data_IF_760405386223
#
_entry.id   IF_760405386223
#
_cell.length_a   1.000
_cell.length_b   1.000
_cell.length_c   1.000
_cell.angle_alpha   90.00
_cell.angle_beta   90.00
_cell.angle_gamma   90.00
#
_symmetry.space_group_name_H-M   'P 1'
#
loop_
_entity.id
_entity.type
_entity.pdbx_description
1 polymer ?
#
# COMPACT_ATOMS: atom_id res chain seq x y z
N UNK A 1 -32.75 7.30 -18.55
CA UNK A 1 -32.58 6.78 -18.16
C UNK A 1 -31.08 5.47 -18.39
N UNK A 2 -30.96 5.00 -17.18
CA UNK A 2 -29.40 4.69 -17.09
C UNK A 2 -29.85 3.06 -17.06
N UNK A 3 -29.45 1.99 -17.73
CA UNK A 3 -29.48 0.46 -17.59
C UNK A 3 -27.95 0.86 -17.03
N UNK A 4 -28.28 0.18 -15.46
CA UNK A 4 -27.45 -0.64 -14.48
C UNK A 4 -27.28 -1.99 -15.43
N UNK A 5 -26.63 -2.56 -16.01
CA UNK A 5 -26.00 -4.03 -16.43
C UNK A 5 -25.14 -4.01 -14.87
N UNK A 6 -25.78 -4.56 -13.73
CA UNK A 6 -25.44 -5.08 -12.78
C UNK A 6 -24.65 -6.69 -12.93
N UNK A 7 -23.18 -6.16 -13.53
CA UNK A 7 -22.65 -7.56 -13.37
C UNK A 7 -22.67 -8.60 -12.26
N UNK A 8 -23.18 -9.56 -12.72
CA UNK A 8 -23.15 -10.35 -11.50
C UNK A 8 -22.13 -11.86 -11.84
N UNK A 9 -21.08 -10.87 -10.96
CA UNK A 9 -20.28 -12.10 -10.70
C UNK A 9 -20.60 -13.03 -10.21
N UNK A 10 -20.92 -14.30 -11.04
CA UNK A 10 -20.74 -15.37 -10.32
C UNK A 10 -19.61 -16.19 -9.54
N UNK A 11 -19.48 -15.90 -8.12
CA UNK A 11 -19.08 -16.42 -7.29
C UNK A 11 -19.81 -17.86 -7.53
N UNK A 12 -18.34 -19.13 -8.27
CA UNK A 12 -18.47 -20.57 -8.33
C UNK A 12 -18.02 -20.54 -6.77
N UNK A 13 -19.04 -20.93 -5.73
CA UNK A 13 -18.81 -21.88 -4.53
C UNK A 13 -19.07 -23.25 -4.98
N UNK A 14 -17.87 -23.42 -5.39
CA UNK A 14 -17.05 -25.03 -5.42
C UNK A 14 -17.50 -25.47 -4.06
N UNK A 15 -18.68 -26.16 -3.72
CA UNK A 15 -19.46 -27.11 -2.32
C UNK A 15 -18.61 -28.00 -2.15
N UNK A 16 -17.24 -28.19 -2.24
CA UNK A 16 -16.30 -29.87 -2.05
C UNK A 16 -17.01 -30.15 -0.95
N UNK A 17 -17.37 -31.26 -1.18
CA UNK A 17 -18.00 -32.44 -0.52
C UNK A 17 -16.94 -32.88 0.23
N UNK A 18 -16.75 -32.27 1.77
CA UNK A 18 -15.86 -33.16 2.48
C UNK A 18 -15.85 -34.35 2.83
N UNK A 19 -15.43 -35.43 1.48
CA UNK A 19 -14.80 -36.68 2.08
C UNK A 19 -13.68 -36.72 2.80
N UNK A 20 -13.63 -36.60 4.10
CA UNK A 20 -12.26 -36.50 5.35
C UNK A 20 -11.85 -37.80 4.60
N UNK A 21 -10.63 -37.67 3.57
CA UNK A 21 -9.74 -38.41 3.51
C UNK A 21 -8.03 -37.71 4.00
N UNK A 22 -7.96 -38.16 5.09
CA UNK A 22 -6.63 -37.34 5.66
C UNK A 22 -5.79 -37.49 4.73
N UNK A 23 -5.12 -37.70 3.73
CA UNK A 23 -3.88 -38.48 2.83
C UNK A 23 -2.98 -37.38 2.06
N UNK A 24 -3.20 -35.60 2.37
CA UNK A 24 -2.30 -34.95 1.83
C UNK A 24 -1.38 -34.43 3.08
N UNK A 25 -1.89 -33.67 3.99
CA UNK A 25 -1.00 -32.93 5.26
C UNK A 25 0.00 -33.60 5.73
N UNK A 26 0.97 -33.38 5.49
CA UNK A 26 2.37 -33.85 6.17
C UNK A 26 3.78 -33.38 6.39
N UNK A 27 4.39 -33.14 7.72
CA UNK A 27 5.50 -32.90 7.72
C UNK A 27 6.70 -33.17 7.83
N UNK A 28 7.51 -32.42 7.25
CA UNK A 28 9.09 -33.43 7.19
C UNK A 28 9.71 -32.74 8.64
N UNK A 29 10.35 -33.72 9.68
CA UNK A 29 11.17 -33.06 10.85
C UNK A 29 12.08 -34.17 10.56
N UNK A 30 13.25 -33.71 11.17
CA UNK A 30 14.60 -33.94 11.45
C UNK A 30 15.24 -33.74 12.77
N UNK A 31 14.85 -35.47 13.18
CA UNK A 31 15.67 -35.53 14.55
C UNK A 31 16.97 -35.66 14.82
N UNK A 32 17.87 -34.59 15.66
CA UNK A 32 19.25 -34.66 15.40
C UNK A 32 19.75 -35.57 16.57
N UNK A 33 20.81 -36.53 16.95
CA UNK A 33 21.12 -37.09 17.94
C UNK A 33 22.26 -37.35 18.18
N UNK A 34 23.47 -36.91 19.55
CA UNK A 34 24.71 -37.42 19.52
C UNK A 34 24.98 -38.09 20.74
N UNK A 35 25.64 -39.22 20.95
CA UNK A 35 26.13 -39.97 22.12
C UNK A 35 27.73 -40.63 22.04
N UNK A 36 27.55 -40.54 23.27
CA UNK A 36 29.32 -40.52 23.66
C UNK A 36 29.04 -41.72 24.92
N UNK A 37 30.08 -43.10 24.88
CA UNK A 37 30.00 -43.81 25.69
C UNK A 37 31.68 -43.92 26.22
N UNK A 38 32.28 -42.10 26.24
CA UNK A 38 33.60 -42.71 27.19
C UNK A 38 33.29 -41.82 28.50
N UNK A 39 34.12 -42.93 29.25
CA UNK A 39 34.12 -43.52 31.10
C UNK A 39 32.75 -44.22 30.68
N UNK A 40 32.08 -44.43 30.07
CA UNK A 40 30.90 -45.81 30.67
C UNK A 40 31.81 -47.02 30.17
N UNK A 41 30.95 -48.23 31.10
CA UNK A 41 31.40 -49.51 30.67
C UNK A 41 30.14 -49.79 30.00
N UNK A 42 29.13 -49.62 30.36
CA UNK A 42 27.88 -50.14 29.63
C UNK A 42 26.43 -49.17 29.25
N UNK A 43 26.70 -48.27 28.60
CA UNK A 43 26.24 -47.13 27.83
C UNK A 43 25.27 -47.82 26.90
N UNK A 44 23.90 -47.00 27.35
CA UNK A 44 23.13 -47.31 26.44
C UNK A 44 22.38 -46.03 26.52
N UNK A 45 22.12 -45.27 25.15
CA UNK A 45 20.58 -44.40 24.04
C UNK A 45 20.24 -44.76 23.69
N UNK A 46 19.04 -43.94 23.85
CA UNK A 46 17.99 -44.50 22.78
C UNK A 46 17.17 -43.32 22.67
N UNK A 47 16.38 -42.81 21.82
CA UNK A 47 15.13 -42.07 21.70
C UNK A 47 13.96 -42.29 21.13
N UNK A 48 13.02 -41.84 21.28
CA UNK A 48 11.50 -41.87 20.42
C UNK A 48 11.01 -40.84 20.13
N UNK A 49 10.77 -40.66 19.31
CA UNK A 49 9.84 -39.13 18.62
C UNK A 49 8.15 -40.04 18.68
N UNK A 50 7.50 -39.34 19.06
CA UNK A 50 6.30 -39.80 19.06
C UNK A 50 4.67 -38.34 18.54
N UNK A 51 3.81 -38.80 17.29
CA UNK A 51 3.05 -37.97 17.26
C UNK A 51 1.42 -38.34 17.77
N UNK A 52 1.55 -37.26 19.03
CA UNK A 52 0.04 -38.41 20.16
C UNK A 52 0.47 -39.19 20.76
N UNK A 53 -0.05 -40.51 20.77
CA UNK A 53 0.33 -41.83 21.20
C UNK A 53 0.80 -42.26 19.98
N UNK A 54 1.25 -42.21 18.79
CA UNK A 54 1.58 -43.01 17.62
C UNK A 54 3.05 -42.91 17.76
N UNK A 55 3.98 -43.85 17.30
CA UNK A 55 5.51 -44.08 16.99
C UNK A 55 6.13 -43.37 16.17
N UNK A 56 6.35 -42.38 15.51
CA UNK A 56 6.78 -41.92 14.58
C UNK A 56 8.46 -42.37 13.92
N UNK A 57 9.42 -42.40 15.39
CA UNK A 57 10.75 -43.42 14.90
C UNK A 57 11.64 -43.52 16.09
N UNK A 58 12.11 -44.37 15.99
CA UNK A 58 13.01 -44.57 17.70
C UNK A 58 14.35 -44.93 16.98
N UNK A 59 15.19 -44.71 17.90
CA UNK A 59 16.70 -44.92 18.26
C UNK A 59 16.63 -45.94 19.19
N UNK A 60 17.92 -46.78 19.02
CA UNK A 60 18.57 -47.36 20.24
C UNK A 60 19.62 -47.95 20.33
N UNK A 61 20.54 -47.90 20.67
CA UNK A 61 22.05 -48.54 20.46
C UNK A 61 22.83 -48.46 21.93
N UNK A 62 23.50 -49.91 22.12
CA UNK A 62 24.53 -50.01 23.67
C UNK A 62 25.79 -50.94 23.29
N UNK A 63 26.62 -50.79 24.35
CA UNK A 63 27.62 -51.16 24.32
C UNK A 63 28.72 -50.36 24.75
N UNK A 64 30.23 -51.01 24.77
CA UNK A 64 31.01 -50.11 25.57
C UNK A 64 32.19 -49.26 25.13
N UNK A 65 31.41 -49.14 23.40
CA UNK A 65 31.87 -48.11 22.47
C UNK A 65 30.71 -47.80 21.21
N UNK A 66 30.51 -46.18 22.16
CA UNK A 66 29.18 -45.24 21.43
C UNK A 66 29.74 -44.22 21.49
N UNK A 67 29.70 -44.14 20.35
CA UNK A 67 30.16 -42.58 19.38
C UNK A 67 29.40 -42.22 18.35
N UNK A 68 28.19 -41.96 18.41
CA UNK A 68 26.86 -41.74 17.33
C UNK A 68 26.87 -40.01 17.19
N UNK A 69 26.82 -39.53 16.30
CA UNK A 69 26.20 -37.92 15.77
C UNK A 69 25.85 -38.28 14.54
N UNK A 70 24.44 -38.48 14.49
CA UNK A 70 23.97 -38.66 13.68
C UNK A 70 22.10 -37.72 13.23
N UNK A 71 21.37 -37.97 11.96
CA UNK A 71 20.19 -37.32 11.87
C UNK A 71 19.28 -38.55 11.48
N UNK A 72 18.09 -38.13 11.55
CA UNK A 72 17.25 -38.67 11.02
C UNK A 72 15.75 -37.94 10.37
N UNK A 73 15.28 -38.12 9.08
CA UNK A 73 14.65 -37.03 8.51
C UNK A 73 12.88 -37.94 8.11
N UNK A 74 12.56 -37.55 8.75
CA UNK A 74 11.01 -37.95 8.35
C UNK A 74 10.02 -37.17 7.41
N UNK A 75 9.84 -37.49 6.37
CA UNK A 75 9.36 -36.31 4.93
C UNK A 75 7.84 -36.38 4.72
N UNK A 76 7.28 -37.48 5.76
CA UNK A 76 5.70 -37.26 5.39
C UNK A 76 5.37 -37.99 6.38
N UNK A 77 5.18 -36.95 7.74
CA UNK A 77 4.80 -37.51 9.06
C UNK A 77 3.56 -36.89 8.93
N UNK A 78 2.43 -37.63 9.25
CA UNK A 78 1.03 -37.40 9.34
C UNK A 78 1.06 -35.79 10.56
N UNK A 79 -0.51 -35.27 10.31
CA UNK A 79 -0.68 -34.24 11.16
C UNK A 79 -1.10 -35.05 12.36
N UNK A 80 -0.62 -34.26 13.65
CA UNK A 80 -0.96 -34.81 15.26
C UNK A 80 -1.34 -33.52 16.15
N UNK A 81 -1.60 -33.37 17.14
CA UNK A 81 -2.13 -32.43 18.24
C UNK A 81 -0.71 -32.07 18.85
N UNK A 82 -0.46 -33.01 19.07
CA UNK A 82 1.00 -33.28 19.58
C UNK A 82 2.21 -34.03 19.47
N UNK A 83 3.69 -33.46 19.75
CA UNK A 83 4.57 -34.23 19.51
C UNK A 83 5.02 -34.44 20.52
N UNK A 84 6.01 -35.66 21.11
CA UNK A 84 6.56 -35.76 22.05
C UNK A 84 7.61 -36.80 21.87
N UNK A 85 8.92 -36.00 22.20
CA UNK A 85 10.37 -36.78 22.33
C UNK A 85 10.83 -37.43 23.70
N UNK A 86 10.83 -38.59 23.68
CA UNK A 86 11.62 -39.34 25.03
C UNK A 86 12.63 -39.95 24.71
N UNK A 87 13.53 -39.58 25.72
CA UNK A 87 15.36 -40.22 25.81
C UNK A 87 15.19 -40.58 26.76
N UNK A 88 16.52 -41.77 26.55
CA UNK A 88 16.80 -43.04 27.61
C UNK A 88 18.14 -42.93 27.75
N UNK A 89 18.95 -43.11 28.63
CA UNK A 89 20.62 -42.99 28.11
C UNK A 89 20.77 -43.71 30.26
N UNK A 90 21.63 -44.67 29.75
CA UNK A 90 22.14 -45.37 31.03
C UNK A 90 23.68 -45.49 30.66
N UNK A 91 24.57 -45.25 32.20
CA UNK A 91 25.80 -45.39 31.87
C UNK A 91 26.61 -46.14 33.32
N UNK A 92 26.92 -47.47 33.22
CA UNK A 92 27.86 -48.00 34.10
C UNK A 92 29.19 -47.23 34.34
N UNK A 93 29.84 -46.88 35.37
CA UNK A 93 30.60 -46.46 35.30
C UNK A 93 31.92 -47.19 35.17
N UNK A 94 33.28 -46.91 34.42
CA UNK A 94 34.32 -47.28 34.36
C UNK A 94 35.53 -47.79 35.80
N UNK A 95 35.19 -46.36 36.12
CA UNK A 95 36.09 -46.14 37.49
C UNK A 95 35.44 -45.24 38.56
N UNK A 96 35.73 -45.42 39.64
CA UNK A 96 34.90 -44.44 41.14
C UNK A 96 34.45 -43.44 40.76
N UNK A 97 35.07 -42.85 39.89
CA UNK A 97 34.45 -41.15 39.64
C UNK A 97 34.20 -41.06 38.00
N UNK A 98 33.83 -42.08 37.61
CA UNK A 98 33.63 -41.73 36.05
C UNK A 98 31.09 -41.69 36.51
N UNK A 99 30.92 -41.10 35.30
CA UNK A 99 29.47 -41.06 35.24
C UNK A 99 28.87 -42.07 35.97
N UNK A 100 27.88 -42.20 36.66
CA UNK A 100 26.61 -43.15 36.92
C UNK A 100 25.46 -42.42 36.77
N UNK A 101 24.55 -43.10 35.90
CA UNK A 101 23.20 -42.13 35.29
C UNK A 101 22.23 -43.56 35.13
N UNK A 102 20.97 -42.90 34.86
CA UNK A 102 20.22 -43.49 34.41
C UNK A 102 19.27 -42.44 33.95
N UNK A 103 18.57 -42.15 32.46
CA UNK A 103 18.11 -40.74 32.32
C UNK A 103 17.13 -41.46 31.70
N UNK A 104 15.92 -41.10 31.89
CA UNK A 104 14.77 -41.31 31.14
C UNK A 104 13.86 -39.86 31.38
N UNK A 105 13.51 -38.54 30.68
CA UNK A 105 13.17 -37.90 29.91
C UNK A 105 11.77 -38.03 29.16
N UNK A 106 11.05 -37.44 29.07
CA UNK A 106 9.42 -37.24 27.65
C UNK A 106 9.40 -35.84 27.78
N UNK A 107 9.45 -34.95 26.94
CA UNK A 107 9.27 -33.87 26.59
C UNK A 107 7.50 -33.78 25.81
N UNK A 108 7.09 -33.32 25.72
CA UNK A 108 6.35 -33.12 24.88
C UNK A 108 5.69 -31.60 24.10
N UNK A 109 5.21 -31.28 23.15
CA UNK A 109 5.02 -29.73 22.91
C UNK A 109 4.05 -30.17 21.68
N UNK A 110 2.92 -29.25 21.60
CA UNK A 110 1.80 -29.16 21.17
C UNK A 110 2.05 -28.76 19.42
N UNK A 111 1.57 -28.95 18.64
CA UNK A 111 1.55 -29.03 16.75
C UNK A 111 1.77 -27.13 16.40
N UNK A 112 1.13 -26.58 17.25
CA UNK A 112 1.51 -24.98 17.98
C UNK A 112 2.20 -24.40 18.18
N UNK A 113 2.79 -24.73 19.47
CA UNK A 113 4.00 -24.40 20.02
C UNK A 113 5.08 -24.89 19.19
N UNK A 114 5.15 -25.91 18.41
CA UNK A 114 6.14 -26.76 17.46
C UNK A 114 5.74 -25.34 16.14
N UNK A 115 5.30 -25.32 15.29
CA UNK A 115 4.96 -24.85 14.07
C UNK A 115 5.57 -23.17 14.88
N UNK A 116 5.43 -22.64 16.08
CA UNK A 116 5.67 -21.40 16.20
C UNK A 116 7.53 -20.98 16.97
N UNK A 117 8.09 -22.57 16.76
CA UNK A 117 9.94 -22.14 17.02
C UNK A 117 9.75 -23.12 18.54
N UNK A 118 8.99 -23.57 18.86
CA UNK A 118 9.36 -24.13 20.29
C UNK A 118 10.51 -25.19 20.05
N UNK A 119 11.22 -24.97 21.29
CA UNK A 119 12.41 -26.23 21.23
C UNK A 119 12.01 -27.28 21.45
N UNK A 120 11.85 -28.67 21.55
CA UNK A 120 11.69 -30.23 21.49
C UNK A 120 13.06 -30.59 21.61
N UNK A 121 14.19 -30.72 22.46
CA UNK A 121 15.25 -31.20 22.85
C UNK A 121 15.76 -31.19 24.39
N UNK A 122 16.72 -33.00 24.20
CA UNK A 122 17.27 -33.01 25.70
C UNK A 122 18.46 -33.61 25.86
N UNK A 123 19.08 -33.03 26.66
CA UNK A 123 20.53 -33.59 27.09
C UNK A 123 20.04 -35.22 27.97
N UNK A 124 20.78 -35.92 28.36
CA UNK A 124 21.74 -36.78 29.28
C UNK A 124 22.87 -37.33 29.50
N UNK A 125 23.35 -37.53 30.17
CA UNK A 125 24.65 -38.09 30.78
C UNK A 125 25.76 -38.84 29.69
N UNK A 126 25.14 -39.43 28.40
CA UNK A 126 26.05 -39.80 27.66
C UNK A 126 25.39 -39.28 25.92
N UNK A 127 24.64 -38.22 26.16
CA UNK A 127 24.17 -38.00 24.73
C UNK A 127 23.37 -36.81 24.83
N UNK A 128 22.59 -36.55 23.52
CA UNK A 128 21.53 -35.69 23.53
C UNK A 128 20.82 -35.83 22.57
N UNK A 129 19.02 -35.22 21.93
CA UNK A 129 18.59 -36.00 21.38
C UNK A 129 17.42 -34.62 21.06
N UNK A 130 17.29 -33.53 19.98
CA UNK A 130 16.42 -32.81 19.44
C UNK A 130 15.86 -33.33 17.90
N UNK A 131 14.21 -32.01 18.01
CA UNK A 131 14.14 -32.13 16.67
C UNK A 131 14.55 -30.91 15.85
N UNK A 132 15.82 -30.89 15.30
CA UNK A 132 16.63 -29.72 14.87
C UNK A 132 15.89 -29.21 13.73
N UNK A 133 15.23 -30.11 12.88
CA UNK A 133 14.15 -29.18 11.84
C UNK A 133 12.40 -29.82 12.07
N UNK A 134 11.11 -28.88 11.99
CA UNK A 134 9.73 -28.80 11.75
C UNK A 134 9.41 -28.07 10.70
N UNK A 135 9.10 -28.31 9.66
CA UNK A 135 8.26 -27.86 8.80
C UNK A 135 7.17 -28.33 8.09
N UNK A 136 6.06 -27.43 7.79
CA UNK A 136 4.88 -28.27 7.14
C UNK A 136 5.26 -28.72 5.60
N UNK A 137 4.68 -29.42 5.30
CA UNK A 137 4.96 -29.80 3.84
C UNK A 137 3.59 -28.85 2.92
N UNK A 138 4.22 -27.26 2.63
CA UNK A 138 2.89 -26.93 2.24
C UNK A 138 3.90 -26.10 0.98
N UNK A 139 3.46 -26.24 -0.10
CA UNK A 139 3.43 -25.13 -1.41
C UNK A 139 2.69 -23.59 -1.40
N UNK A 140 3.65 -22.83 -1.51
CA UNK A 140 2.65 -21.57 -2.09
C UNK A 140 2.34 -21.16 -3.55
N UNK A 141 1.53 -20.34 -4.10
CA UNK A 141 1.30 -19.95 -5.25
C UNK A 141 0.43 -18.70 -4.88
N UNK A 142 -0.15 -18.30 -6.42
CA UNK A 142 -0.96 -17.11 -6.77
C UNK A 142 -1.86 -17.63 -7.16
N UNK A 143 -3.28 -17.33 -7.02
CA UNK A 143 -4.39 -17.89 -7.36
C UNK A 143 -4.92 -17.33 -8.30
N UNK A 144 -4.17 -16.76 -9.38
CA UNK A 144 -4.29 -15.89 -10.42
C UNK A 144 -3.40 -16.54 -12.00
N UNK A 145 -3.99 -17.49 -12.32
CA UNK A 145 -3.23 -18.55 -13.18
C UNK A 145 -2.92 -18.35 -14.35
N UNK A 146 -3.47 -17.20 -14.67
CA UNK A 146 -3.42 -16.06 -15.96
C UNK A 146 -1.78 -15.70 -16.08
N UNK A 147 -1.41 -14.56 -14.56
CA UNK A 147 -0.33 -14.37 -14.79
C UNK A 147 0.45 -14.56 -13.24
N UNK A 148 0.78 -15.98 -13.26
CA UNK A 148 1.27 -16.52 -11.68
C UNK A 148 2.51 -15.41 -11.07
N UNK A 149 3.28 -14.82 -12.18
CA UNK A 149 4.20 -14.34 -11.46
C UNK A 149 4.17 -12.31 -11.43
N UNK A 150 3.48 -12.20 -11.92
CA UNK A 150 3.12 -10.43 -12.39
C UNK A 150 1.64 -10.19 -11.13
N UNK A 151 1.71 -8.83 -10.67
CA UNK A 151 0.25 -8.52 -10.21
C UNK A 151 0.48 -6.90 -10.68
N UNK A 152 -0.63 -6.34 -11.37
CA UNK A 152 -0.52 -5.13 -11.56
C UNK A 152 -1.07 -4.43 -10.55
N UNK A 153 -0.83 -2.83 -10.44
CA UNK A 153 -0.92 -1.76 -9.38
C UNK A 153 -2.84 -1.69 -9.67
N UNK A 154 -3.17 -1.64 -8.05
CA UNK A 154 -4.42 -1.20 -7.84
C UNK A 154 -5.48 -2.79 -8.22
N UNK A 155 -4.69 -3.84 -8.74
CA UNK A 155 -4.99 -5.09 -8.34
C UNK A 155 -4.78 -6.05 -7.16
N UNK A 156 -5.92 -6.71 -6.55
CA UNK A 156 -5.39 -7.41 -5.04
C UNK A 156 -5.10 -8.71 -5.59
N UNK A 157 -3.45 -8.68 -4.88
CA UNK A 157 -3.20 -10.42 -5.12
C UNK A 157 -3.67 -11.19 -4.27
N UNK A 158 -4.01 -12.49 -4.58
CA UNK A 158 -4.79 -13.63 -3.89
C UNK A 158 -3.44 -14.72 -3.93
N UNK A 159 -3.25 -15.07 -2.62
CA UNK A 159 -2.46 -16.50 -2.72
C UNK A 159 -3.06 -17.40 -2.55
N UNK A 160 -2.34 -18.42 -1.97
CA UNK A 160 -2.72 -19.36 -1.51
C UNK A 160 -1.82 -20.52 -1.51
N UNK A 161 -1.74 -21.73 0.01
CA UNK A 161 -1.01 -22.24 1.02
C UNK A 161 -1.60 -23.60 0.50
N UNK A 162 -1.09 -24.48 -0.05
CA UNK A 162 -1.69 -25.74 -0.36
C UNK A 162 -0.94 -27.08 -0.34
N UNK A 163 -1.39 -28.12 0.81
CA UNK A 163 -2.69 -28.53 1.20
C UNK A 163 -3.33 -27.86 2.11
N UNK A 164 -4.90 -27.85 1.90
CA UNK A 164 -5.48 -26.98 2.99
C UNK A 164 -5.58 -27.76 4.39
N UNK A 165 -5.98 -27.90 5.65
CA UNK A 165 -6.20 -28.20 6.82
C UNK A 165 -5.34 -28.55 7.85
N UNK A 166 -4.07 -27.73 8.04
CA UNK A 166 -2.58 -27.16 8.85
C UNK A 166 -3.88 -26.19 10.04
N UNK A 167 -3.44 -25.90 10.98
CA UNK A 167 -3.86 -25.29 12.20
C UNK A 167 -2.92 -23.69 11.14
N UNK A 168 -3.53 -22.71 11.77
CA UNK A 168 -3.66 -21.26 11.24
C UNK A 168 -2.48 -20.74 11.31
N UNK A 169 -1.14 -21.26 11.81
CA UNK A 169 -0.06 -20.86 12.27
C UNK A 169 0.90 -21.30 11.15
N UNK A 170 0.30 -22.71 10.96
CA UNK A 170 1.24 -22.78 9.09
C UNK A 170 0.84 -21.81 7.87
N UNK A 171 0.24 -21.14 8.16
CA UNK A 171 -0.32 -19.94 7.15
C UNK A 171 0.50 -18.37 8.05
N UNK A 172 1.73 -18.58 8.47
CA UNK A 172 2.09 -17.57 8.82
C UNK A 172 2.62 -16.69 7.68
N UNK A 173 2.24 -15.72 7.07
CA UNK A 173 3.00 -15.28 5.75
C UNK A 173 3.77 -14.14 6.30
N UNK A 174 4.81 -13.92 5.40
CA UNK A 174 6.19 -13.13 5.63
C UNK A 174 6.33 -12.30 4.10
N UNK A 175 6.60 -11.19 3.76
CA UNK A 175 7.37 -10.65 2.36
C UNK A 175 8.25 -10.07 2.58
N UNK A 176 8.86 -9.66 1.40
CA UNK A 176 10.15 -9.00 1.46
C UNK A 176 9.86 -8.23 0.05
N UNK A 177 10.58 -7.19 0.06
CA UNK A 177 10.63 -5.94 -0.31
C UNK A 177 12.43 -5.74 -0.87
N UNK A 178 13.16 -6.65 -0.35
CA UNK A 178 14.64 -6.20 -0.82
C UNK A 178 15.31 -7.48 -0.95
N UNK A 179 15.05 -8.45 -2.24
CA UNK A 179 15.66 -9.27 -3.03
C UNK A 179 15.45 -10.06 -1.31
N UNK A 180 14.72 -10.42 -0.53
CA UNK A 180 14.98 -11.82 0.38
C UNK A 180 16.06 -11.34 1.75
N UNK A 181 16.75 -10.14 1.61
CA UNK A 181 17.81 -9.80 2.54
C UNK A 181 16.94 -9.51 4.00
N UNK A 182 15.76 -8.61 4.35
CA UNK A 182 14.87 -8.73 5.30
C UNK A 182 12.99 -9.14 5.20
N UNK A 183 12.46 -9.92 6.58
CA UNK A 183 11.16 -10.12 5.76
C UNK A 183 10.37 -9.64 7.23
N UNK A 184 9.20 -9.75 6.60
CA UNK A 184 8.15 -8.87 7.42
C UNK A 184 6.95 -9.49 7.24
N UNK A 185 6.49 -9.25 8.62
CA UNK A 185 5.15 -10.29 8.87
C UNK A 185 4.12 -9.93 7.67
N UNK A 186 2.94 -10.35 7.22
CA UNK A 186 1.80 -9.58 6.58
C UNK A 186 0.99 -9.19 7.75
N UNK A 187 0.54 -8.04 7.68
CA UNK A 187 -0.66 -7.97 8.44
C UNK A 187 -1.67 -8.40 9.31
N UNK A 188 -1.60 -8.67 10.60
CA UNK A 188 -2.50 -9.96 11.24
C UNK A 188 -4.26 -10.15 10.77
N UNK A 189 -4.84 -9.45 10.11
CA UNK A 189 -5.90 -9.46 9.72
C UNK A 189 -5.94 -9.97 8.33
N UNK A 190 -4.84 -10.45 7.56
CA UNK A 190 -4.47 -11.23 6.46
C UNK A 190 -3.60 -12.16 6.41
N UNK A 191 -3.31 -12.31 7.38
CA UNK A 191 -2.11 -13.35 8.11
C UNK A 191 -2.90 -14.67 8.79
N UNK A 192 -1.98 -15.35 8.74
CA UNK A 192 -2.48 -16.96 9.26
C UNK A 192 -3.91 -17.50 8.43
N UNK A 193 -4.15 -17.38 7.43
CA UNK A 193 -4.88 -17.90 6.64
C UNK A 193 -4.27 -18.34 5.31
N UNK A 194 -4.81 -19.82 4.73
CA UNK A 194 -4.56 -20.40 3.49
C UNK A 194 -4.39 -19.54 2.31
N UNK A 195 -5.75 -18.60 2.42
CA UNK A 195 -5.67 -17.83 1.03
C UNK A 195 -5.70 -16.58 1.43
N UNK A 196 -4.43 -15.58 1.43
CA UNK A 196 -4.82 -14.09 1.80
C UNK A 196 -5.31 -13.47 0.66
N UNK A 197 -5.72 -12.38 0.98
CA UNK A 197 -5.93 -11.50 -0.09
C UNK A 197 -6.18 -9.82 0.29
N UNK A 198 -5.28 -8.95 -0.82
CA UNK A 198 -4.83 -7.69 -0.12
C UNK A 198 -4.45 -7.10 -1.31
N UNK A 199 -4.72 -5.74 -1.69
CA UNK A 199 -3.66 -4.52 -2.31
C UNK A 199 -2.53 -4.52 -2.03
N UNK A 200 -1.51 -4.34 -2.72
CA UNK A 200 -0.28 -3.67 -2.52
C UNK A 200 -0.35 -2.71 -1.46
N UNK A 201 -1.56 -1.65 -2.09
CA UNK A 201 -1.37 -0.37 -1.12
C UNK A 201 -1.82 -0.58 0.29
N UNK A 202 -2.51 -2.05 0.38
CA UNK A 202 -2.83 -2.50 2.27
C UNK A 202 -1.71 -3.33 2.58
N UNK A 203 -0.88 -3.48 1.83
CA UNK A 203 0.38 -4.45 1.85
C UNK A 203 1.46 -3.55 2.57
N UNK A 204 1.81 -2.46 1.77
CA UNK A 204 3.01 -1.63 1.56
C UNK A 204 2.79 -0.15 2.00
N UNK A 205 1.68 -0.28 1.99
CA UNK A 205 1.09 1.47 2.29
C UNK A 205 0.95 2.32 1.39
N UNK A 206 1.41 4.13 1.91
CA UNK A 206 1.00 5.40 0.33
C UNK A 206 2.00 4.68 -0.31
N UNK A 207 3.08 4.03 0.38
CA UNK A 207 4.39 4.47 -0.47
C UNK A 207 4.87 3.32 -1.34
N UNK A 208 3.68 2.47 -1.76
CA UNK A 208 3.94 1.23 -2.36
C UNK A 208 4.24 1.26 -4.03
N UNK A 209 4.12 2.50 -4.33
CA UNK A 209 4.49 3.09 -5.95
C UNK A 209 5.84 3.42 -6.14
N UNK A 210 6.72 2.92 -4.90
CA UNK A 210 7.84 2.95 -4.83
C UNK A 210 8.78 1.62 -5.10
N UNK A 211 7.65 0.53 -5.33
CA UNK A 211 8.10 -0.66 -5.34
C UNK A 211 7.68 -1.53 -6.65
N UNK A 212 7.38 -0.22 -8.06
CA UNK A 212 6.89 -0.63 -8.98
C UNK A 212 8.01 -1.35 -9.79
N UNK A 213 7.92 -2.16 -10.31
CA UNK A 213 8.42 -2.71 -11.33
C UNK A 213 9.83 -4.07 -10.49
N UNK A 214 9.78 -4.71 -9.28
CA UNK A 214 10.30 -4.69 -8.16
C UNK A 214 9.59 -6.01 -8.02
N UNK A 215 10.22 -7.61 -7.91
CA UNK A 215 9.90 -8.24 -7.14
C UNK A 215 9.35 -7.96 -6.02
N UNK A 216 8.40 -8.90 -5.32
CA UNK A 216 7.97 -8.89 -3.88
C UNK A 216 8.05 -9.92 -3.39
N UNK A 217 8.90 -10.86 -2.75
CA UNK A 217 9.00 -12.14 -2.36
C UNK A 217 8.13 -12.34 -1.61
N UNK A 218 6.97 -13.72 -1.43
CA UNK A 218 6.57 -14.54 -0.17
C UNK A 218 6.69 -15.22 0.23
N UNK A 219 6.67 -15.94 1.86
CA UNK A 219 6.67 -17.46 2.47
C UNK A 219 6.56 -17.71 3.62
N UNK A 220 6.09 -18.58 3.55
CA UNK A 220 5.42 -19.32 4.93
C UNK A 220 6.72 -19.73 5.80
N UNK A 221 6.33 -19.10 7.48
CA UNK A 221 7.53 -19.52 8.66
C UNK A 221 7.34 -18.86 9.74
N UNK A 222 7.99 -18.83 10.04
CA UNK A 222 8.94 -18.07 11.18
C UNK A 222 10.41 -18.01 11.71
N UNK A 223 10.62 -17.31 12.60
CA UNK A 223 12.24 -16.63 12.25
C UNK A 223 13.12 -17.63 13.24
N UNK A 224 12.66 -18.89 13.38
CA UNK A 224 13.84 -19.84 14.19
C UNK A 224 13.45 -21.42 13.72
N UNK A 225 12.52 -21.12 12.04
CA UNK A 225 12.19 -22.61 11.39
C UNK A 225 12.52 -22.22 10.35
N UNK A 226 12.37 -23.31 9.56
CA UNK A 226 12.14 -23.84 7.80
C UNK A 226 11.28 -22.83 7.03
N UNK A 227 11.76 -22.11 6.16
CA UNK A 227 10.41 -21.23 5.47
C UNK A 227 10.20 -22.18 4.19
N UNK A 228 9.26 -21.99 3.98
CA UNK A 228 8.81 -22.37 2.74
C UNK A 228 9.77 -21.86 1.17
N UNK A 229 9.86 -22.63 0.10
CA UNK A 229 10.80 -21.78 -0.57
C UNK A 229 9.65 -20.11 -1.57
N UNK A 230 10.54 -19.53 -1.45
CA UNK A 230 9.97 -17.80 -1.62
C UNK A 230 9.17 -17.78 -2.95
N UNK A 231 8.00 -17.65 -3.20
CA UNK A 231 7.27 -16.97 -4.39
C UNK A 231 7.55 -15.45 -4.83
N UNK A 232 8.08 -15.29 -5.68
CA UNK A 232 8.02 -13.85 -6.15
C UNK A 232 7.28 -13.86 -7.18
N UNK A 233 6.64 -12.21 -6.73
CA UNK A 233 5.11 -11.70 -7.71
C UNK A 233 6.26 -10.34 -7.82
N UNK A 234 6.07 -10.28 -9.77
CA UNK A 234 6.40 -8.61 -9.95
C UNK A 234 5.40 -7.85 -10.02
N UNK A 235 5.53 -6.69 -9.22
CA UNK A 235 4.76 -5.65 -8.93
C UNK A 235 4.50 -4.38 -10.27
N UNK A 236 3.65 -4.36 -10.95
CA UNK A 236 3.83 -3.70 -12.48
C UNK A 236 2.56 -2.68 -12.16
N UNK A 237 3.75 -1.33 -12.84
CA UNK A 237 2.44 0.00 -12.63
C UNK A 237 1.31 -0.92 -14.00
N UNK A 238 1.46 -1.78 -15.18
CA UNK A 238 0.16 -1.90 -15.64
C UNK A 238 -0.50 -0.72 -16.38
N UNK A 239 0.14 0.52 -16.28
CA UNK A 239 -0.25 1.43 -16.66
C UNK A 239 0.70 2.51 -16.91
N UNK A 240 0.61 4.07 -17.43
CA UNK A 240 1.52 5.10 -17.77
C UNK A 240 1.70 5.49 -16.48
N UNK A 241 3.25 5.81 -15.95
CA UNK A 241 3.06 6.16 -14.34
C UNK A 241 3.25 7.94 -14.89
N UNK A 242 2.42 8.63 -14.42
CA UNK A 242 2.66 9.77 -13.88
C UNK A 242 3.53 10.71 -13.19
N UNK A 243 3.93 11.31 -13.65
CA UNK A 243 5.34 11.92 -12.68
C UNK A 243 4.80 13.29 -11.80
N UNK A 244 3.88 14.09 -12.47
CA UNK A 244 3.53 15.03 -11.33
C UNK A 244 2.31 15.99 -11.92
N UNK A 245 1.54 16.64 -11.49
CA UNK A 245 0.97 17.38 -11.60
C UNK A 245 0.79 19.25 -11.99
N UNK A 246 0.67 19.66 -13.07
CA UNK A 246 1.31 20.80 -13.05
C UNK A 246 -0.65 21.91 -13.15
N UNK A 247 -0.79 22.57 -11.74
CA UNK A 247 -2.11 23.29 -11.40
C UNK A 247 -1.96 24.56 -11.70
N UNK A 248 -2.62 25.26 -12.56
CA UNK A 248 -2.54 26.84 -12.64
C UNK A 248 -4.41 27.26 -11.73
N UNK A 249 -4.18 27.98 -10.41
CA UNK A 249 -5.41 28.43 -9.75
C UNK A 249 -6.61 29.50 -10.45
N UNK A 250 -7.61 29.35 -10.04
CA UNK A 250 -8.12 30.62 -10.56
C UNK A 250 -7.68 31.91 -10.33
N UNK A 251 -7.38 32.61 -11.29
CA UNK A 251 -7.47 34.02 -11.53
C UNK A 251 -7.97 35.13 -10.45
N UNK A 252 -9.33 34.99 -10.51
CA UNK A 252 -10.41 35.59 -9.79
C UNK A 252 -10.67 34.78 -8.88
N UNK A 253 -11.31 35.68 -7.54
CA UNK A 253 -12.53 34.65 -7.13
C UNK A 253 -13.77 34.17 -7.63
N UNK A 254 -14.06 32.85 -7.27
CA UNK A 254 -14.89 32.20 -7.92
C UNK A 254 -14.98 32.40 -9.64
N UNK A 255 -13.99 31.96 -9.89
CA UNK A 255 -13.65 31.73 -11.33
C UNK A 255 -13.39 30.45 -11.97
N UNK A 256 -13.56 29.83 -12.70
CA UNK A 256 -13.08 28.69 -13.18
C UNK A 256 -11.60 28.45 -12.85
N UNK A 257 -11.31 26.94 -12.36
CA UNK A 257 -9.67 26.85 -12.37
C UNK A 257 -9.30 27.00 -13.83
N UNK A 258 -7.80 27.76 -13.99
CA UNK A 258 -7.38 27.93 -14.92
C UNK A 258 -6.57 26.67 -15.81
N UNK A 259 -6.19 25.67 -15.10
CA UNK A 259 -5.46 24.24 -15.77
C UNK A 259 -5.50 23.66 -14.62
N UNK A 260 -5.54 22.05 -15.32
CA UNK A 260 -5.16 21.48 -14.28
C UNK A 260 -4.22 20.19 -15.40
N UNK A 261 -3.50 19.48 -15.27
CA UNK A 261 -2.65 18.88 -16.21
C UNK A 261 -1.85 17.68 -15.31
N UNK A 262 -1.83 16.68 -16.51
CA UNK A 262 -0.94 15.41 -15.97
C UNK A 262 0.31 14.94 -16.77
N UNK A 263 1.42 15.14 -16.31
CA UNK A 263 2.90 14.83 -16.98
C UNK A 263 2.99 13.18 -16.73
N UNK A 264 3.15 12.63 -17.85
CA UNK A 264 3.66 11.13 -17.53
C UNK A 264 4.73 10.77 -18.48
N UNK A 265 5.76 10.47 -18.19
CA UNK A 265 6.81 9.93 -18.45
C UNK A 265 7.10 9.08 -20.02
N UNK A 266 5.91 8.42 -19.95
CA UNK A 266 5.38 7.66 -21.58
C UNK A 266 4.35 8.07 -22.03
N UNK A 267 4.45 7.57 -23.54
CA UNK A 267 3.20 7.72 -24.29
C UNK A 267 2.22 5.80 -23.65
N UNK A 268 1.01 6.30 -23.81
CA UNK A 268 0.14 5.55 -24.33
C UNK A 268 0.53 4.28 -25.62
N UNK A 269 0.55 3.18 -25.33
CA UNK A 269 1.05 1.79 -26.04
C UNK A 269 -0.01 1.49 -26.60
N UNK A 270 0.37 0.80 -28.15
CA UNK A 270 -0.80 0.74 -28.51
C UNK A 270 -2.02 -0.63 -28.49
N UNK A 271 -3.47 0.14 -28.38
CA UNK A 271 -4.20 -0.99 -27.46
C UNK A 271 -4.25 -0.05 -25.95
N UNK A 272 -3.57 0.07 -25.69
CA UNK A 272 -3.72 0.91 -24.15
C UNK A 272 -4.29 2.23 -24.15
N UNK A 273 -5.42 2.37 -23.28
CA UNK A 273 -6.53 3.86 -23.19
C UNK A 273 -6.69 4.17 -21.63
N UNK A 274 -6.50 5.08 -21.01
CA UNK A 274 -7.40 5.59 -19.90
C UNK A 274 -8.64 5.56 -20.08
N UNK A 275 -9.55 5.05 -19.67
CA UNK A 275 -10.67 4.46 -19.29
C UNK A 275 -11.21 5.66 -18.56
N UNK A 276 -10.51 5.89 -17.15
CA UNK A 276 -10.97 7.06 -16.63
C UNK A 276 -9.71 7.66 -15.83
N UNK A 277 -9.95 8.94 -15.57
CA UNK A 277 -8.87 9.60 -14.96
C UNK A 277 -9.70 11.07 -14.55
N UNK A 278 -9.41 11.62 -13.31
CA UNK A 278 -10.25 12.29 -12.52
C UNK A 278 -9.08 13.01 -11.20
N UNK A 279 -9.48 14.16 -11.19
CA UNK A 279 -9.39 14.82 -9.49
C UNK A 279 -9.84 14.19 -8.44
N UNK A 280 -9.01 14.02 -7.47
CA UNK A 280 -9.90 13.87 -6.37
C UNK A 280 -9.54 14.52 -5.17
N UNK A 281 -10.19 14.70 -3.72
CA UNK A 281 -9.69 15.09 -2.65
C UNK A 281 -8.42 13.98 -2.43
N UNK A 282 -7.56 14.60 -1.51
CA UNK A 282 -6.89 13.58 -0.57
C UNK A 282 -7.15 13.10 0.46
N UNK A 283 -8.40 13.65 1.18
CA UNK A 283 -9.32 13.15 2.42
C UNK A 283 -9.62 12.14 2.24
N UNK A 284 -9.74 10.56 2.87
CA UNK A 284 -9.86 9.33 1.88
C UNK A 284 -11.76 9.46 2.50
N UNK A 285 -12.16 10.32 3.27
CA UNK A 285 -13.42 10.33 3.83
C UNK A 285 -13.71 11.00 2.29
N UNK A 286 -13.32 11.64 1.52
CA UNK A 286 -14.01 12.79 0.51
C UNK A 286 -13.59 12.08 -0.91
N UNK A 287 -14.40 10.85 -1.33
CA UNK A 287 -14.22 9.82 -2.30
C UNK A 287 -14.59 10.58 -3.49
N UNK A 288 -15.33 11.43 -3.86
CA UNK A 288 -16.12 12.04 -5.11
C UNK A 288 -14.97 12.57 -5.95
N UNK A 289 -15.04 11.78 -7.10
CA UNK A 289 -14.06 12.35 -8.31
C UNK A 289 -14.68 13.69 -8.99
N UNK A 290 -13.85 14.88 -8.92
CA UNK A 290 -14.16 15.73 -9.48
C UNK A 290 -13.26 16.12 -11.02
N UNK A 291 -13.86 16.90 -11.76
CA UNK A 291 -13.06 16.80 -13.35
C UNK A 291 -12.56 15.58 -13.68
N UNK A 292 -13.27 14.61 -14.66
CA UNK A 292 -13.17 13.19 -15.18
C UNK A 292 -13.58 13.62 -16.66
N UNK A 293 -11.83 12.84 -17.21
CA UNK A 293 -12.48 12.70 -18.74
C UNK A 293 -14.04 12.01 -19.55
N UNK A 294 -14.29 12.82 -20.23
CA UNK A 294 -15.39 12.38 -21.02
C UNK A 294 -15.46 11.32 -21.94
N UNK A 295 -14.16 10.98 -22.05
CA UNK A 295 -14.32 9.81 -23.34
C UNK A 295 -12.81 9.12 -22.77
N UNK A 296 -12.74 8.07 -23.92
CA UNK A 296 -11.45 7.50 -23.54
C UNK A 296 -10.13 8.28 -24.03
N UNK A 297 -8.87 8.36 -22.91
CA UNK A 297 -8.28 8.88 -23.33
C UNK A 297 -7.17 7.70 -24.06
N UNK A 298 -7.00 7.96 -25.45
CA UNK A 298 -6.45 7.09 -26.33
C UNK A 298 -4.88 7.82 -26.51
N UNK A 299 -4.61 9.20 -26.73
CA UNK A 299 -3.21 9.71 -26.52
C UNK A 299 -2.72 10.81 -25.75
N UNK A 300 -1.78 10.77 -25.33
CA UNK A 300 -0.99 12.40 -24.69
C UNK A 300 -0.53 13.24 -25.79
N UNK A 301 -0.34 14.45 -25.49
CA UNK A 301 0.51 15.16 -26.04
C UNK A 301 1.46 15.51 -25.40
N UNK A 302 2.67 15.54 -26.49
CA UNK A 302 3.57 15.56 -26.03
C UNK A 302 4.50 17.48 -25.84
N UNK A 303 4.62 17.64 -24.52
CA UNK A 303 4.95 18.89 -24.47
C UNK A 303 6.47 18.97 -24.41
N UNK A 304 7.22 19.69 -25.48
CA UNK A 304 8.74 19.72 -26.08
C UNK A 304 9.26 20.55 -24.78
N UNK A 305 8.48 21.47 -23.76
CA UNK A 305 9.95 22.40 -22.99
C UNK A 305 9.77 20.89 -21.76
N UNK A 306 9.13 20.05 -21.74
CA UNK A 306 9.57 19.02 -20.52
C UNK A 306 9.95 17.85 -21.39
N UNK A 307 9.54 17.34 -22.52
CA UNK A 307 10.06 16.17 -22.76
C UNK A 307 9.47 14.87 -22.37
N UNK A 308 7.83 15.49 -21.67
CA UNK A 308 7.06 14.62 -21.08
C UNK A 308 5.73 14.96 -21.88
N UNK A 309 4.72 13.54 -21.52
CA UNK A 309 3.22 13.08 -22.05
C UNK A 309 2.34 14.26 -21.29
N UNK A 310 1.42 14.65 -21.69
CA UNK A 310 1.04 15.29 -21.16
C UNK A 310 -0.97 14.90 -21.67
N UNK A 311 -1.56 14.87 -20.14
CA UNK A 311 -3.08 15.16 -20.30
C UNK A 311 -3.78 16.55 -19.83
N UNK A 312 -4.79 16.99 -20.43
CA UNK A 312 -4.82 18.85 -19.99
C UNK A 312 -6.83 18.25 -19.58
N UNK A 313 -6.85 18.19 -18.38
CA UNK A 313 -8.60 18.52 -18.26
C UNK A 313 -8.99 19.25 -18.80
N UNK A 314 -10.31 18.66 -19.48
CA UNK A 314 -11.33 19.40 -19.92
C UNK A 314 -12.15 19.85 -18.78
N UNK A 315 -13.13 21.38 -19.15
CA UNK A 315 -14.57 21.34 -18.28
C UNK A 315 -13.75 22.10 -17.00
N UNK A 316 -13.01 22.77 -16.65
CA UNK A 316 -12.56 23.27 -14.99
C UNK A 316 -13.86 23.60 -14.51
N UNK A 317 -14.99 23.56 -14.75
CA UNK A 317 -15.99 24.89 -14.63
C UNK A 317 -16.50 25.07 -13.43
N UNK A 318 -16.04 23.60 -12.48
CA UNK A 318 -16.74 23.99 -10.92
C UNK A 318 -15.28 24.28 -9.74
N UNK A 319 -15.88 24.99 -8.85
CA UNK A 319 -15.06 25.24 -7.74
C UNK A 319 -14.92 24.39 -7.18
N UNK A 320 -13.34 23.88 -6.47
CA UNK A 320 -13.26 23.11 -5.28
C UNK A 320 -13.23 23.25 -4.00
N UNK A 321 -13.35 22.64 -3.21
CA UNK A 321 -13.48 23.39 -1.94
C UNK A 321 -12.25 23.91 -1.07
N UNK A 322 -12.16 25.17 -1.16
CA UNK A 322 -10.99 26.46 -0.57
C UNK A 322 -10.28 25.69 0.45
N UNK A 323 -9.14 25.56 0.44
CA UNK A 323 -8.05 25.09 1.26
C UNK A 323 -7.64 23.98 1.54
N UNK A 324 -8.44 22.73 0.55
CA UNK A 324 -8.00 21.56 0.45
C UNK A 324 -7.05 20.68 -0.29
N UNK A 325 -6.70 19.75 -0.16
CA UNK A 325 -5.81 18.81 -0.90
C UNK A 325 -6.24 17.68 -1.94
N UNK A 326 -5.88 18.00 -3.10
CA UNK A 326 -6.30 17.29 -4.28
C UNK A 326 -4.85 16.20 -5.42
N UNK A 327 -5.70 15.19 -5.81
CA UNK A 327 -4.43 14.58 -6.38
C UNK A 327 -4.91 14.13 -7.73
N UNK A 328 -4.62 13.34 -8.41
CA UNK A 328 -4.85 12.56 -9.62
C UNK A 328 -4.98 10.96 -9.86
N UNK A 329 -5.86 10.31 -9.69
CA UNK A 329 -6.26 8.92 -9.87
C UNK A 329 -7.04 8.66 -11.47
N UNK A 330 -5.94 7.32 -12.07
CA UNK A 330 -6.49 7.08 -13.16
C UNK A 330 -6.88 5.47 -13.36
N UNK A 331 -7.00 4.97 -14.10
CA UNK A 331 -6.99 3.21 -14.86
C UNK A 331 -6.95 3.40 -15.91
N UNK A 332 -5.84 2.75 -16.44
CA UNK A 332 -5.32 1.96 -17.83
C UNK A 332 -6.26 0.78 -18.25
N UNK A 333 -6.25 0.66 -19.22
CA UNK A 333 -6.78 -0.86 -19.91
C UNK A 333 -6.01 -0.99 -21.39
N UNK A 334 -5.57 -2.63 -21.25
CA UNK A 334 -5.34 -2.58 -22.32
C UNK A 334 -6.25 -3.90 -23.61
N UNK A 335 -6.38 -3.37 -25.04
CA UNK A 335 -7.16 -3.96 -25.98
C UNK A 335 -8.39 -3.99 -24.83
N UNK A 336 -8.81 -2.89 -24.16
CA UNK A 336 -10.50 -2.77 -23.68
C UNK A 336 -10.24 -3.53 -21.88
N UNK A 337 -9.77 -4.26 -21.50
CA UNK A 337 -9.60 -5.00 -20.61
C UNK A 337 -8.46 -3.92 -19.02
N UNK A 338 -9.39 -4.00 -17.87
CA UNK A 338 -8.83 -3.20 -16.77
C UNK A 338 -7.29 -3.70 -16.64
N UNK A 339 -5.79 -2.74 -16.46
CA UNK A 339 -4.97 -3.34 -16.26
C UNK A 339 -4.19 -2.39 -14.82
N UNK A 340 -3.88 -0.98 -15.03
CA UNK A 340 -3.49 -0.57 -14.12
C UNK A 340 -4.12 0.50 -13.19
N UNK A 341 -4.50 0.58 -11.95
CA UNK A 341 -5.21 1.74 -11.26
C UNK A 341 -4.08 2.27 -10.31
N UNK A 342 -3.80 3.77 -10.65
CA UNK A 342 -2.16 4.17 -10.10
C UNK A 342 -2.81 5.47 -9.75
N UNK A 343 -1.95 6.27 -8.63
CA UNK A 343 -2.22 7.86 -8.26
C UNK A 343 -1.08 8.74 -8.39
N UNK A 344 -1.35 9.89 -8.77
CA UNK A 344 0.22 10.51 -9.09
C UNK A 344 1.12 10.76 -7.75
N UNK A 345 2.10 10.18 -7.93
CA UNK A 345 3.20 10.20 -6.91
C UNK A 345 3.88 11.29 -5.80
N UNK A 346 3.48 12.38 -6.90
CA UNK A 346 4.34 13.72 -6.37
C UNK A 346 3.03 14.37 -5.63
N UNK A 347 3.46 15.32 -4.52
CA UNK A 347 2.52 15.88 -3.75
C UNK A 347 1.31 16.83 -4.17
N UNK A 348 0.21 16.35 -3.49
CA UNK A 348 -0.76 16.56 -3.97
C UNK A 348 -1.13 18.23 -4.45
N UNK A 349 -1.99 19.21 -5.35
CA UNK A 349 -1.77 20.27 -5.32
C UNK A 349 -2.90 21.04 -4.03
N UNK A 350 -2.78 22.19 -3.22
CA UNK A 350 -3.89 22.38 -2.58
C UNK A 350 -4.72 23.61 -3.59
N UNK A 351 -5.71 23.84 -3.57
CA UNK A 351 -7.12 24.49 -4.12
C UNK A 351 -7.21 25.59 -3.14
N UNK A 352 -6.56 27.17 -3.72
CA UNK A 352 -6.73 28.38 -2.62
C UNK A 352 -7.68 29.17 -4.02
N UNK A 353 -9.24 29.64 -3.36
CA UNK A 353 -9.96 30.67 -4.03
C UNK A 353 -9.20 31.98 -3.41
N UNK A 354 -8.96 32.48 -4.78
CA UNK A 354 -8.35 33.97 -4.64
C UNK A 354 -9.60 34.78 -3.56
N UNK A 355 -8.54 35.78 -2.80
CA UNK A 355 -9.62 36.81 -2.14
C UNK A 355 -10.41 37.36 -3.28
N UNK A 356 -11.39 37.61 -3.03
CA UNK A 356 -12.51 38.53 -3.34
C UNK A 356 -11.81 40.19 -3.24
N UNK A 357 -12.46 40.49 -4.88
CA UNK A 357 -12.59 41.92 -4.86
C UNK A 357 -13.11 42.55 -4.48
N UNK A 358 -12.86 43.50 -3.56
CA UNK A 358 -14.43 44.69 -3.07
C UNK A 358 -13.36 46.06 -2.58
N UNK A 359 -14.31 46.99 -2.33
CA UNK A 359 -14.01 48.01 -2.64
C UNK A 359 -15.36 48.79 -2.12
N UNK A 360 -15.29 50.17 -1.33
CA UNK A 360 -16.46 50.96 -0.72
C UNK A 360 -16.43 52.32 -0.97
N UNK A 361 -17.48 53.38 -1.06
CA UNK A 361 -17.36 54.86 -1.59
C UNK A 361 -17.20 54.96 -0.05
N UNK A 362 -16.29 56.08 0.12
CA UNK A 362 -16.83 56.09 1.42
C UNK A 362 -16.72 58.01 2.01
N UNK A 363 -16.47 58.86 0.87
CA UNK A 363 -16.83 60.14 0.48
C UNK A 363 -17.21 60.30 -0.79
N UNK A 364 -17.63 61.47 -1.03
CA UNK A 364 -17.65 62.25 -2.24
C UNK A 364 -17.94 63.96 -2.24
N UNK A 365 -17.28 64.67 -2.82
CA UNK A 365 -17.76 66.35 -2.77
C UNK A 365 -18.29 66.52 -4.17
N UNK A 366 -19.04 67.22 -4.01
CA UNK A 366 -19.60 67.85 -5.85
C UNK A 366 -18.65 68.88 -6.27
N UNK A 367 -18.84 69.25 -8.03
CA UNK A 367 -17.65 70.27 -7.96
C UNK A 367 -18.21 71.97 -7.48
N UNK A 368 -17.41 72.67 -7.21
CA UNK A 368 -17.63 74.00 -7.08
C UNK A 368 -18.87 74.58 -7.38
N UNK A 369 -18.31 74.78 -8.70
CA UNK A 369 -19.48 75.74 -9.66
C UNK A 369 -19.68 74.68 -11.28
N UNK A 370 -20.79 75.18 -11.57
CA UNK A 370 -21.32 74.81 -12.85
C UNK A 370 -20.68 74.71 -14.02
N UNK A 371 -20.33 73.41 -14.87
CA UNK A 371 -18.86 73.47 -15.66
C UNK A 371 -17.81 72.71 -14.85
N UNK A 372 -17.39 73.60 -13.61
CA UNK A 372 -16.09 72.67 -13.19
C UNK A 372 -15.39 71.59 -12.86
N UNK A 373 -14.30 71.03 -13.43
CA UNK A 373 -14.20 69.82 -12.89
C UNK A 373 -13.06 69.07 -11.89
N UNK A 374 -13.60 69.96 -10.76
CA UNK A 374 -13.13 69.17 -9.76
C UNK A 374 -13.64 68.89 -8.13
N UNK A 375 -14.80 68.18 -8.89
CA UNK A 375 -16.06 66.76 -8.02
C UNK A 375 -14.50 65.72 -7.51
N UNK A 376 -14.84 65.27 -6.83
CA UNK A 376 -14.46 63.85 -6.18
C UNK A 376 -15.16 62.85 -5.55
N UNK A 377 -14.47 61.32 -5.68
CA UNK A 377 -15.05 60.25 -5.06
C UNK A 377 -13.79 59.64 -4.33
N UNK A 378 -13.95 59.52 -3.20
CA UNK A 378 -13.35 58.58 -2.32
C UNK A 378 -13.51 57.14 -1.75
N UNK A 379 -12.74 56.46 -2.34
CA UNK A 379 -12.52 54.98 -2.32
C UNK A 379 -11.52 54.41 -1.34
N UNK A 380 -12.19 53.56 -0.36
CA UNK A 380 -11.34 52.43 0.32
C UNK A 380 -11.62 51.15 -0.71
N UNK A 381 -10.45 50.53 -0.44
CA UNK A 381 -10.13 49.05 -0.97
C UNK A 381 -10.53 47.93 -0.07
N UNK A 382 -11.23 47.39 0.50
CA UNK A 382 -11.93 46.16 1.31
C UNK A 382 -10.69 44.96 1.27
N UNK A 383 -11.04 44.49 0.17
CA UNK A 383 -9.51 43.35 -0.32
C UNK A 383 -9.26 43.35 -1.81
N UNK A 384 -8.65 42.60 -2.64
CA UNK A 384 -7.73 42.15 -3.18
C UNK A 384 -6.45 42.80 -3.55
N UNK A 385 -5.82 42.87 -4.55
CA UNK A 385 -4.70 42.55 -4.78
C UNK A 385 -3.57 43.80 -5.98
N UNK A 386 -3.04 44.65 -5.06
CA UNK A 386 -2.07 45.81 -5.62
C UNK A 386 -1.44 45.38 -6.83
N UNK A 387 -1.48 45.96 -8.10
CA UNK A 387 -2.03 47.41 -8.00
C UNK A 387 -3.64 47.23 -8.53
N UNK A 388 -4.02 48.50 -8.18
CA UNK A 388 -5.31 48.71 -8.05
C UNK A 388 -5.95 49.64 -10.29
N UNK A 389 -6.54 49.30 -11.04
CA UNK A 389 -7.32 50.15 -12.05
C UNK A 389 -8.81 50.81 -10.95
N UNK A 390 -8.81 52.11 -11.61
CA UNK A 390 -9.97 52.90 -11.14
C UNK A 390 -10.67 53.26 -12.44
N UNK A 391 -12.06 52.67 -12.87
CA UNK A 391 -13.23 52.95 -13.70
C UNK A 391 -14.21 54.06 -13.54
N UNK A 392 -14.53 55.13 -14.18
CA UNK A 392 -15.36 56.05 -14.11
C UNK A 392 -16.64 55.75 -15.18
N UNK A 393 -17.55 54.92 -15.11
CA UNK A 393 -18.51 55.21 -16.30
C UNK A 393 -17.64 53.91 -17.62
N UNK A 394 -16.55 53.43 -16.98
CA UNK A 394 -15.53 52.39 -17.96
C UNK A 394 -14.85 52.99 -18.39
N UNK A 395 -14.46 54.20 -18.38
CA UNK A 395 -13.42 54.90 -18.56
C UNK A 395 -12.08 55.09 -17.45
N UNK A 396 -11.36 54.59 -18.08
CA UNK A 396 -10.16 54.29 -16.91
C UNK A 396 -9.78 55.76 -16.28
N UNK A 397 -9.85 55.63 -15.03
CA UNK A 397 -9.58 57.40 -14.42
C UNK A 397 -8.03 56.62 -13.46
N UNK A 398 -7.23 58.06 -13.49
CA UNK A 398 -5.68 58.27 -12.56
C UNK A 398 -6.74 58.05 -11.08
N UNK A 399 -6.34 57.54 -10.37
CA UNK A 399 -6.76 57.72 -8.56
C UNK A 399 -5.24 58.46 -7.86
N UNK A 400 -5.67 59.20 -7.37
CA UNK A 400 -4.33 60.01 -6.35
C UNK A 400 -4.17 58.79 -5.19
N UNK A 401 -3.75 58.24 -4.50
CA UNK A 401 -3.00 57.41 -3.17
C UNK A 401 -3.19 57.93 -1.95
N UNK A 402 -4.07 58.20 -1.39
CA UNK A 402 -3.80 59.14 0.28
C UNK A 402 -2.97 57.86 0.75
N UNK A 403 -3.49 56.44 0.88
CA UNK A 403 -2.57 55.67 1.78
C UNK A 403 -3.02 54.15 0.66
N UNK A 404 -2.30 52.68 1.41
CA UNK A 404 -2.70 51.68 0.86
C UNK A 404 -3.65 51.31 0.24
N UNK A 405 -4.86 51.73 1.43
CA UNK A 405 -6.31 51.08 0.82
C UNK A 405 -7.25 52.05 0.96
N UNK A 406 -7.13 53.71 0.91
CA UNK A 406 -7.26 54.81 0.58
C UNK A 406 -7.01 55.32 -0.82
N UNK A 407 -7.96 55.74 -1.94
CA UNK A 407 -8.01 56.51 -3.00
C UNK A 407 -9.10 57.30 -3.38
N UNK A 408 -8.74 58.70 -3.98
CA UNK A 408 -9.39 59.11 -4.64
C UNK A 408 -9.36 59.96 -6.08
N UNK A 409 -10.58 59.34 -6.67
CA UNK A 409 -10.62 59.50 -8.22
C UNK A 409 -10.65 61.45 -7.97
N UNK A 410 -10.06 62.20 -8.72
CA UNK A 410 -10.53 63.76 -9.05
C UNK A 410 -11.00 63.84 -10.65
N UNK A 411 -11.03 65.54 -11.00
CA UNK A 411 -11.48 65.91 -12.17
C UNK A 411 -12.60 64.99 -12.94
N UNK A 412 -13.77 65.50 -11.57
CA UNK A 412 -15.05 64.54 -11.84
C UNK A 412 -15.95 65.97 -12.48
N UNK A 413 -16.73 65.96 -13.06
CA UNK A 413 -18.44 67.22 -13.41
C UNK A 413 -19.14 66.95 -12.57
N UNK A 414 -20.93 67.58 -12.81
CA UNK A 414 -21.44 67.40 -11.89
C UNK A 414 -21.84 66.23 -13.29
N UNK A 415 -22.56 65.13 -12.55
CA UNK A 415 -23.44 64.52 -12.91
C UNK A 415 -24.35 63.73 -12.51
N UNK A 416 -25.83 64.02 -12.82
CA UNK A 416 -27.10 63.93 -12.34
C UNK A 416 -27.73 62.84 -12.60
N UNK A 417 -27.24 61.68 -13.57
CA UNK A 417 -27.00 60.38 -13.18
C UNK A 417 -26.65 59.54 -12.41
N UNK A 418 -25.59 60.67 -11.71
CA UNK A 418 -24.77 59.21 -10.79
C UNK A 418 -23.12 59.19 -11.33
N UNK A 419 -22.06 58.43 -10.95
CA UNK A 419 -20.99 57.92 -11.67
C UNK A 419 -20.99 56.08 -11.20
N UNK A 420 -20.87 55.57 -12.17
CA UNK A 420 -20.65 53.69 -12.63
C UNK A 420 -19.15 53.72 -11.56
N UNK A 421 -18.93 53.23 -10.74
CA UNK A 421 -17.42 53.26 -10.13
C UNK A 421 -16.97 51.48 -10.46
N UNK A 422 -16.27 51.19 -11.10
CA UNK A 422 -15.53 50.02 -11.17
C UNK A 422 -14.23 49.97 -10.74
N UNK A 423 -13.81 48.96 -9.98
CA UNK A 423 -12.15 48.58 -9.67
C UNK A 423 -11.80 47.73 -9.57
N UNK A 424 -10.67 47.28 -10.36
CA UNK A 424 -9.88 45.98 -10.76
C UNK A 424 -9.04 46.24 -9.93
N UNK A 425 -8.56 44.94 -9.47
CA UNK A 425 -7.03 44.39 -9.01
C UNK A 425 -6.03 44.60 -9.69
N UNK A 426 -4.93 43.83 -9.14
CA UNK A 426 -3.49 43.29 -10.65
C UNK A 426 -3.83 42.36 -11.60
N UNK A 427 -4.83 41.52 -11.30
CA UNK A 427 -5.48 40.47 -12.18
C UNK A 427 -7.00 40.44 -12.66
N UNK A 428 -6.81 41.86 -12.95
CA UNK A 428 -8.52 42.06 -13.53
C UNK A 428 -9.64 41.85 -13.04
N UNK A 429 -9.76 41.08 -11.62
CA UNK A 429 -10.80 41.46 -10.90
C UNK A 429 -11.19 42.15 -10.45
N UNK A 430 -12.85 42.13 -11.30
CA UNK A 430 -13.79 42.92 -10.57
C UNK A 430 -14.65 42.61 -8.91
N UNK A 431 -15.10 43.53 -8.35
CA UNK A 431 -16.18 43.03 -7.47
C UNK A 431 -17.26 42.65 -8.10
N UNK A 432 -17.64 40.82 -7.41
CA UNK A 432 -18.82 40.24 -7.64
C UNK A 432 -19.84 40.43 -6.50
N UNK A 433 -20.80 40.88 -7.03
CA UNK A 433 -22.44 41.38 -6.51
C UNK A 433 -23.01 39.49 -5.84
#
# INVERSE_FOLDING_TARGET
MIVLKKYFKITVVILFAVIYSSYGQTYTIKVAYDASSAGCHAASFGWKLSGNMVTIGSFSKGGNSMNINESQTFATVPTYTSFSLSHSSNCTPLRKDDIDCIDSYTLTKTVVEMLQGAYLGMGGCNGGVDVSFFQPNVSIENLDTASPTKLCAGFSLSLAAFPLGFPVEAYHWQYSTDNQSTWIDVPAGMNNTPTPSFTMQQLLGANHANYLNTPIYFRLGYTTRAFTTPLAITYSSCAPVAQYINYEAPKCNGNSIEKIEVFFKEKLKTGEDLSIIYVVNTDPAKTTPRFQNTALVTSFILDPATNLYKYSFPNLGEALENGNFYTVKYQARLNGQPMGSLQVSQQPFQYIDPAKMQFKITGQTQPTCFGSEDGTIDIEILSGELPYNFYVDNVLKTASKIDNLHYKITGLKANVLGYKIKVTDKNDCIEKL
#
